data_IF_191572103833
#
_entry.id   IF_191572103833
#
_cell.length_a   1.000
_cell.length_b   1.000
_cell.length_c   1.000
_cell.angle_alpha   90.00
_cell.angle_beta   90.00
_cell.angle_gamma   90.00
#
_symmetry.space_group_name_H-M   'P 1'
#
loop_
_entity.id
_entity.type
_entity.pdbx_description
1 polymer ?
#
# COMPACT_ATOMS: atom_id res chain seq x y z
N UNK A 1 13.99 13.56 14.22
CA UNK A 1 14.17 15.03 14.13
C UNK A 1 14.16 15.40 12.73
N UNK A 2 14.31 16.33 12.06
CA UNK A 2 14.53 16.28 10.76
C UNK A 2 15.29 15.89 10.13
N UNK A 3 16.74 16.01 10.88
CA UNK A 3 17.87 15.02 9.95
C UNK A 3 17.57 13.66 9.65
N UNK A 4 16.99 13.51 10.94
CA UNK A 4 16.86 11.55 11.05
C UNK A 4 15.71 10.99 10.06
N UNK A 5 14.74 12.07 10.09
CA UNK A 5 13.79 12.00 8.94
C UNK A 5 14.77 11.64 7.52
N UNK A 6 15.05 12.88 6.93
CA UNK A 6 15.88 12.93 6.08
C UNK A 6 17.00 11.81 5.63
N UNK A 7 17.61 11.00 7.04
CA UNK A 7 18.75 9.89 6.21
C UNK A 7 17.73 9.10 6.26
N UNK A 8 16.67 8.30 7.15
CA UNK A 8 15.54 7.68 6.43
C UNK A 8 15.69 7.98 5.00
N UNK A 9 15.07 8.82 5.34
CA UNK A 9 14.29 8.92 3.26
C UNK A 9 15.37 8.61 1.98
N UNK A 10 16.63 9.05 2.29
CA UNK A 10 17.91 9.12 1.87
C UNK A 10 18.07 7.43 1.36
N UNK A 11 17.74 6.42 1.81
CA UNK A 11 17.61 5.20 2.11
C UNK A 11 16.56 4.65 1.58
N UNK A 12 15.06 5.59 1.36
CA UNK A 12 14.24 4.81 0.21
C UNK A 12 13.00 4.91 1.11
N UNK A 13 13.08 5.46 2.77
CA UNK A 13 11.60 5.41 3.19
C UNK A 13 10.87 6.80 2.65
N UNK A 14 9.62 6.43 2.64
CA UNK A 14 8.80 8.01 2.14
C UNK A 14 8.61 8.93 3.46
N UNK A 15 8.65 10.04 3.33
CA UNK A 15 8.69 10.80 4.58
C UNK A 15 7.30 11.10 5.10
N UNK A 16 7.39 11.44 6.24
CA UNK A 16 6.00 11.69 6.99
C UNK A 16 5.37 13.12 6.92
N UNK A 17 7.15 14.02 6.67
CA UNK A 17 6.65 15.49 7.17
C UNK A 17 6.91 16.15 5.63
N UNK A 18 6.55 17.47 5.49
CA UNK A 18 6.42 17.97 4.45
C UNK A 18 7.74 18.95 3.92
N UNK A 19 8.47 19.20 5.12
CA UNK A 19 9.93 20.11 5.16
C UNK A 19 10.75 18.98 4.40
N UNK A 20 10.80 17.67 4.97
CA UNK A 20 11.51 16.35 4.94
C UNK A 20 11.50 15.87 2.82
N UNK A 21 9.99 16.05 2.54
CA UNK A 21 9.69 15.83 1.22
C UNK A 21 10.42 17.31 0.39
N UNK A 22 10.68 17.94 0.82
CA UNK A 22 11.00 19.55 0.17
C UNK A 22 11.86 19.05 0.28
N UNK A 23 13.07 18.76 0.84
CA UNK A 23 14.42 18.93 0.80
C UNK A 23 15.00 17.36 -0.26
N UNK A 24 14.25 16.73 -0.21
CA UNK A 24 14.69 15.56 -0.72
C UNK A 24 14.26 15.78 -2.29
N UNK A 25 13.65 15.81 -2.67
CA UNK A 25 12.89 16.12 -3.61
C UNK A 25 13.85 17.37 -4.33
N UNK A 26 14.37 18.83 -3.73
CA UNK A 26 15.24 19.44 -3.97
C UNK A 26 16.66 18.69 -4.52
N UNK A 27 17.51 17.99 -3.55
CA UNK A 27 18.48 17.27 -3.68
C UNK A 27 18.64 16.87 -5.33
N UNK A 28 17.41 16.05 -4.79
CA UNK A 28 16.91 14.64 -6.30
C UNK A 28 16.63 15.25 -7.40
N UNK A 29 16.54 16.93 -7.66
CA UNK A 29 16.48 17.65 -8.59
C UNK A 29 17.82 18.17 -9.52
N UNK A 30 19.43 17.99 -8.39
CA UNK A 30 20.29 18.29 -8.63
C UNK A 30 20.88 17.08 -9.35
N UNK A 31 20.11 15.34 -9.54
CA UNK A 31 20.77 14.53 -10.73
C UNK A 31 20.35 14.60 -12.24
N UNK A 32 21.65 14.27 -12.59
CA UNK A 32 21.51 14.06 -14.02
C UNK A 32 20.31 13.03 -14.29
N UNK A 33 19.69 12.31 -13.70
CA UNK A 33 18.52 11.45 -13.70
C UNK A 33 17.30 12.01 -13.62
N UNK A 34 16.46 11.93 -14.44
CA UNK A 34 15.36 12.63 -14.97
C UNK A 34 14.48 12.39 -13.64
N UNK A 35 14.20 10.61 -13.99
CA UNK A 35 13.36 10.07 -12.68
C UNK A 35 14.08 10.05 -11.34
N UNK A 36 14.49 10.70 -11.02
CA UNK A 36 15.24 11.18 -9.65
C UNK A 36 14.06 11.94 -8.51
N UNK A 37 13.73 13.02 -9.79
CA UNK A 37 13.07 14.03 -8.94
C UNK A 37 11.36 13.65 -9.75
N UNK A 38 11.10 13.49 -10.17
CA UNK A 38 10.23 12.52 -10.89
C UNK A 38 9.20 11.95 -10.12
N UNK A 39 9.85 10.96 -9.38
CA UNK A 39 9.36 9.37 -8.66
C UNK A 39 9.10 10.05 -7.61
N UNK A 40 9.78 11.21 -6.88
CA UNK A 40 9.74 11.81 -5.64
C UNK A 40 8.40 12.46 -4.94
N UNK A 41 7.72 13.28 -6.62
CA UNK A 41 6.96 14.13 -6.60
C UNK A 41 5.75 13.31 -6.75
N UNK A 42 5.39 12.29 -7.95
CA UNK A 42 4.53 11.22 -7.94
C UNK A 42 4.70 10.43 -6.36
N UNK A 43 5.30 10.00 -5.83
CA UNK A 43 5.41 9.58 -4.48
C UNK A 43 4.52 10.35 -3.13
N UNK A 44 4.66 11.50 -3.68
CA UNK A 44 4.55 13.02 -2.88
C UNK A 44 3.00 12.69 -2.70
N UNK A 45 2.17 12.93 -4.08
CA UNK A 45 1.28 12.98 -4.65
C UNK A 45 0.62 11.73 -4.00
N UNK A 46 0.75 10.84 -4.42
CA UNK A 46 0.16 9.37 -4.07
C UNK A 46 0.22 8.98 -2.48
N UNK A 47 1.02 9.81 -2.00
CA UNK A 47 0.74 9.26 -0.34
C UNK A 47 -0.37 10.59 -0.15
N UNK A 48 -1.00 11.30 -0.64
CA UNK A 48 -1.83 12.82 -0.48
C UNK A 48 -2.92 11.89 -1.06
N UNK A 49 -3.17 11.22 -1.67
CA UNK A 49 -4.27 11.04 -2.87
C UNK A 49 -4.91 9.55 -2.97
N UNK A 50 -3.79 8.19 -2.83
CA UNK A 50 -4.42 7.03 -3.46
C UNK A 50 -4.03 6.33 -2.15
N UNK A 51 -3.02 7.01 -1.16
CA UNK A 51 -2.76 5.60 0.41
C UNK A 51 -3.64 5.56 1.08
N UNK A 52 -4.40 4.16 1.27
CA UNK A 52 -5.36 3.68 2.10
C UNK A 52 -4.99 3.02 3.30
N UNK A 53 -4.90 3.48 4.33
CA UNK A 53 -4.55 2.65 5.33
C UNK A 53 -5.32 1.42 5.20
N UNK A 54 -5.08 -0.04 5.43
CA UNK A 54 -5.64 -1.36 5.52
C UNK A 54 -6.79 -1.30 6.31
N UNK A 55 -7.80 -2.01 6.33
CA UNK A 55 -9.02 -1.80 7.20
C UNK A 55 -8.48 -2.69 8.59
N UNK A 56 -8.84 -1.56 9.51
CA UNK A 56 -8.33 -1.79 10.87
C UNK A 56 -9.36 -2.75 11.65
N UNK A 57 -9.41 -3.77 11.51
CA UNK A 57 -10.03 -4.68 12.38
C UNK A 57 -8.43 -5.88 12.52
N UNK A 58 -9.21 -6.69 13.53
CA UNK A 58 -8.36 -7.64 14.59
C UNK A 58 -7.58 -8.73 13.52
N UNK A 59 -8.92 -9.14 12.49
CA UNK A 59 -8.61 -10.29 11.90
C UNK A 59 -8.07 -10.09 10.60
N UNK A 60 -7.47 -9.19 10.34
CA UNK A 60 -6.84 -8.56 8.89
C UNK A 60 -5.82 -9.83 8.56
N UNK A 61 -4.86 -9.96 9.14
CA UNK A 61 -3.87 -10.82 8.31
C UNK A 61 -4.60 -12.20 8.36
N UNK A 62 -5.76 -12.74 9.19
CA UNK A 62 -6.36 -14.04 9.27
C UNK A 62 -7.02 -13.63 7.01
N UNK A 63 -7.97 -12.33 7.07
CA UNK A 63 -8.76 -12.23 5.69
C UNK A 63 -7.54 -12.06 4.75
N UNK A 64 -6.20 -11.28 4.60
CA UNK A 64 -5.29 -11.30 3.45
C UNK A 64 -4.52 -12.78 3.48
N UNK A 65 -4.43 -13.46 4.56
CA UNK A 65 -4.06 -14.99 4.12
C UNK A 65 -5.32 -15.62 2.94
N UNK A 66 -6.31 -15.80 3.17
CA UNK A 66 -7.60 -16.27 2.79
C UNK A 66 -7.49 -15.72 1.25
N UNK A 67 -7.51 -14.45 1.16
CA UNK A 67 -8.01 -13.77 -0.40
C UNK A 67 -7.06 -13.84 -1.08
N UNK A 68 -5.41 -14.01 -1.13
CA UNK A 68 -4.29 -13.77 -1.25
C UNK A 68 -3.74 -14.71 -2.43
N UNK A 69 -4.22 -16.26 -2.19
CA UNK A 69 -4.52 -16.85 -3.21
C UNK A 69 -5.34 -16.54 -3.98
N UNK A 70 -6.65 -16.37 -4.25
CA UNK A 70 -7.24 -16.35 -4.87
C UNK A 70 -6.97 -14.91 -5.99
N UNK A 71 -6.70 -13.84 -5.36
CA UNK A 71 -5.62 -13.09 -6.22
C UNK A 71 -5.08 -13.03 -7.16
N UNK A 72 -3.96 -14.43 -6.93
CA UNK A 72 -3.03 -14.94 -7.54
C UNK A 72 -3.54 -15.73 -8.53
N UNK A 73 -4.67 -16.38 -8.48
CA UNK A 73 -5.36 -17.00 -9.39
C UNK A 73 -6.15 -15.57 -10.62
N UNK A 74 -6.51 -15.24 -10.04
CA UNK A 74 -7.23 -14.19 -10.98
C UNK A 74 -6.25 -13.37 -11.65
N UNK A 75 -4.69 -12.94 -11.14
CA UNK A 75 -3.56 -12.71 -11.43
C UNK A 75 -2.78 -13.44 -13.00
N UNK A 76 -3.14 -14.92 -13.16
CA UNK A 76 -2.44 -15.62 -13.65
C UNK A 76 -3.67 -16.21 -14.61
N UNK A 77 -4.53 -15.55 -14.48
CA UNK A 77 -5.76 -16.14 -15.51
C UNK A 77 -6.29 -17.45 -15.34
N UNK A 78 -6.47 -17.97 -14.08
CA UNK A 78 -6.73 -19.10 -13.77
C UNK A 78 -8.27 -18.43 -13.31
N UNK A 79 -8.63 -18.08 -12.56
CA UNK A 79 -10.23 -17.24 -12.76
C UNK A 79 -10.28 -15.87 -13.09
N UNK A 80 -11.35 -16.12 -13.80
CA UNK A 80 -12.30 -14.95 -13.99
C UNK A 80 -12.41 -13.78 -12.82
N UNK A 81 -11.99 -12.38 -12.67
CA UNK A 81 -12.16 -11.59 -11.89
C UNK A 81 -13.72 -11.67 -10.56
N UNK A 82 -14.74 -11.54 -11.94
CA UNK A 82 -16.21 -11.89 -11.06
C UNK A 82 -16.08 -12.87 -10.43
N UNK A 83 -15.89 -13.81 -10.52
CA UNK A 83 -15.21 -15.48 -9.88
C UNK A 83 -14.60 -15.11 -8.77
N UNK A 84 -13.54 -14.95 -9.15
CA UNK A 84 -12.66 -14.65 -7.60
C UNK A 84 -13.19 -13.81 -6.33
N UNK A 85 -13.72 -12.56 -7.13
CA UNK A 85 -14.31 -11.38 -6.20
C UNK A 85 -15.29 -12.09 -5.81
N UNK A 86 -16.31 -13.01 -6.00
CA UNK A 86 -17.88 -13.09 -5.43
C UNK A 86 -16.85 -14.77 -4.39
N UNK A 87 -16.41 -15.41 -4.81
CA UNK A 87 -15.61 -16.28 -4.35
C UNK A 87 -14.54 -15.69 -2.58
N UNK A 88 -14.49 -14.84 -3.06
CA UNK A 88 -13.49 -14.05 -1.85
C UNK A 88 -14.42 -13.28 -1.18
N UNK A 89 -15.67 -12.57 -1.21
CA UNK A 89 -16.62 -11.93 -0.46
C UNK A 89 -17.31 -13.56 0.45
N UNK A 90 -17.42 -14.78 0.17
CA UNK A 90 -18.12 -15.65 0.72
C UNK A 90 -17.23 -16.23 1.89
N UNK A 91 -16.27 -16.42 1.08
CA UNK A 91 -14.82 -16.73 2.39
C UNK A 91 -14.73 -16.16 3.26
N UNK A 92 -14.67 -14.94 3.08
CA UNK A 92 -14.44 -13.43 4.33
C UNK A 92 -15.57 -13.29 4.93
N UNK A 93 -17.32 -13.63 4.67
CA UNK A 93 -18.19 -13.66 5.41
C UNK A 93 -18.30 -14.57 6.55
N UNK A 94 -17.72 -15.79 5.83
CA UNK A 94 -17.77 -17.12 6.44
C UNK A 94 -16.26 -16.58 7.77
N UNK A 95 -15.62 -16.61 7.53
CA UNK A 95 -14.44 -16.09 8.21
C UNK A 95 -14.52 -14.93 9.42
N UNK A 96 -15.97 -13.72 8.80
CA UNK A 96 -15.79 -13.04 9.93
C UNK A 96 -17.14 -13.52 11.04
N UNK A 97 -18.01 -14.61 10.33
CA UNK A 97 -19.03 -15.08 10.91
C UNK A 97 -18.35 -16.20 12.25
N UNK A 98 -17.40 -16.87 11.86
CA UNK A 98 -16.24 -17.74 12.64
C UNK A 98 -15.68 -17.12 13.62
N UNK A 99 -15.28 -15.58 13.42
CA UNK A 99 -14.33 -14.77 14.24
C UNK A 99 -15.62 -14.02 15.03
N UNK A 100 -16.72 -14.10 14.92
CA UNK A 100 -17.75 -13.92 15.93
C UNK A 100 -18.23 -12.23 15.46
N UNK A 101 -17.73 -11.61 14.10
CA UNK A 101 -18.34 -10.47 13.87
C UNK A 101 -19.90 -9.97 13.44
N UNK A 102 -20.36 -11.16 13.62
CA UNK A 102 -21.83 -10.85 13.15
C UNK A 102 -23.05 -11.01 14.32
N UNK A 103 -22.48 -11.55 15.46
CA UNK A 103 -23.53 -11.75 16.72
C UNK A 103 -23.48 -10.79 17.87
#
# INVERSE_FOLDING_TARGET
>A
SEEIAYEEAARGSLPVRDDVWARIIADAAASDVPLDKTRLELAQLQVGTDFFTPPLFADWISFTNLWYPTLQSIILGDMTVEEGLTEAVDQTRQMMDEAGYYQ
#
